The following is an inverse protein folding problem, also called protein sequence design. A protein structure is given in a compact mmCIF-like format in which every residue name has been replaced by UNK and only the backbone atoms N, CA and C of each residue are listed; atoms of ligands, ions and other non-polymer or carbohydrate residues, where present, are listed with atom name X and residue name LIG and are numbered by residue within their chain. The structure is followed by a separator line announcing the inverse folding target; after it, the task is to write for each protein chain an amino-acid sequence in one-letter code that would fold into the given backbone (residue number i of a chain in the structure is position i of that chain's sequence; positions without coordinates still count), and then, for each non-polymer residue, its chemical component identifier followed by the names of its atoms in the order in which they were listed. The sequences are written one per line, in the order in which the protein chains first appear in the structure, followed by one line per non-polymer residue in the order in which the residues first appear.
data_IF_208851455040
#
_entry.id   IF_208851455040
#
_cell.length_a   1.000
_cell.length_b   1.000
_cell.length_c   1.000
_cell.angle_alpha   90.00
_cell.angle_beta   90.00
_cell.angle_gamma   90.00
#
_symmetry.space_group_name_H-M   'P 1'
#
loop_
_entity.id
_entity.type
_entity.pdbx_description
1 polymer ?
#
# COMPACT_ATOMS: atom_id res chain seq x y z
N UNK A 1 9.72 14.03 16.01
CA UNK A 1 8.25 14.24 15.19
C UNK A 1 7.25 13.32 15.66
N UNK A 2 6.21 13.69 15.62
CA UNK A 2 5.32 12.27 15.96
C UNK A 2 4.93 11.60 14.71
N UNK A 3 4.81 10.33 14.76
CA UNK A 3 4.50 9.47 13.55
C UNK A 3 2.76 9.28 13.51
N UNK A 4 2.03 9.76 12.37
CA UNK A 4 0.80 9.63 12.02
C UNK A 4 -0.07 8.20 12.02
N UNK A 5 0.39 7.25 11.86
CA UNK A 5 0.25 6.23 11.41
C UNK A 5 1.20 4.74 11.38
N UNK A 6 0.33 3.93 12.14
CA UNK A 6 1.57 2.51 12.06
C UNK A 6 2.11 1.91 10.58
N UNK A 7 0.59 1.76 9.92
CA UNK A 7 0.51 0.66 9.22
C UNK A 7 -0.23 1.21 7.67
N UNK A 8 0.67 1.55 6.92
CA UNK A 8 -0.41 2.53 5.81
C UNK A 8 -0.25 1.84 4.70
N UNK A 9 -1.28 1.41 3.79
CA UNK A 9 -1.22 1.07 2.38
C UNK A 9 -1.79 1.51 1.42
N UNK A 10 -0.66 1.24 0.30
CA UNK A 10 -0.70 2.06 -0.90
C UNK A 10 -1.06 1.08 -1.44
N UNK A 11 -2.45 0.87 -2.54
CA UNK A 11 -2.64 0.39 -3.93
C UNK A 11 -2.57 0.72 -4.96
N UNK A 12 -1.58 0.41 -5.77
CA UNK A 12 -1.22 0.72 -7.08
C UNK A 12 0.33 1.76 -6.92
N UNK A 13 1.35 0.73 -6.72
CA UNK A 13 2.73 0.90 -6.68
C UNK A 13 3.54 2.30 -7.93
N UNK A 14 2.30 2.53 -9.27
CA UNK A 14 3.17 3.25 -9.83
C UNK A 14 4.01 4.40 -9.62
N UNK A 15 3.91 5.46 -10.85
CA UNK A 15 4.71 6.83 -10.21
C UNK A 15 4.11 7.44 -8.95
N UNK A 16 2.94 7.20 -9.24
CA UNK A 16 1.98 8.18 -7.58
C UNK A 16 2.06 7.75 -6.88
N UNK A 17 2.15 6.31 -6.72
CA UNK A 17 2.02 5.53 -5.50
C UNK A 17 3.76 5.51 -5.06
N UNK A 18 4.56 5.53 -5.65
CA UNK A 18 5.96 5.36 -4.92
C UNK A 18 6.02 6.36 -4.85
N UNK A 19 6.04 7.30 -5.08
CA UNK A 19 6.24 9.08 -4.69
C UNK A 19 5.80 9.15 -3.30
N UNK A 20 4.70 8.63 -3.29
CA UNK A 20 3.65 8.64 -1.59
C UNK A 20 4.81 7.92 -0.68
N UNK A 21 5.03 6.46 -1.20
CA UNK A 21 5.53 5.61 -0.32
C UNK A 21 7.35 6.65 0.01
N UNK A 22 7.83 6.92 -0.78
CA UNK A 22 8.30 8.04 -0.45
C UNK A 22 9.19 8.85 0.90
N UNK A 23 8.07 9.94 0.44
CA UNK A 23 7.54 11.06 0.98
C UNK A 23 7.21 10.23 2.81
N UNK A 24 6.26 9.30 3.01
CA UNK A 24 6.07 9.00 4.08
C UNK A 24 7.24 8.54 4.44
N UNK A 25 7.85 7.62 4.13
CA UNK A 25 9.33 7.15 4.77
C UNK A 25 10.17 7.79 5.05
N UNK A 26 10.44 8.89 3.89
CA UNK A 26 11.26 10.28 4.12
C UNK A 26 10.88 11.41 5.54
N UNK A 27 9.47 11.34 5.56
CA UNK A 27 8.90 12.53 6.74
C UNK A 27 8.77 11.80 8.13
N UNK A 28 8.99 10.36 8.11
CA UNK A 28 8.82 9.08 9.02
C UNK A 28 7.46 9.75 9.79
N UNK A 29 6.20 9.76 8.71
CA UNK A 29 4.53 9.48 8.61
C UNK A 29 4.01 8.45 8.93
N UNK A 30 4.99 7.13 8.77
CA UNK A 30 4.34 6.17 8.23
C UNK A 30 5.38 4.86 9.45
N UNK A 31 5.08 3.97 10.18
CA UNK A 31 6.54 3.31 10.83
C UNK A 31 6.80 1.88 9.89
N UNK A 32 5.09 1.67 9.22
CA UNK A 32 5.61 0.90 8.25
C UNK A 32 4.71 1.18 6.84
N UNK A 33 5.37 0.83 5.50
CA UNK A 33 4.33 1.04 4.35
C UNK A 33 3.95 -0.37 3.55
N UNK A 34 3.26 -0.63 3.21
CA UNK A 34 2.78 -1.49 2.35
C UNK A 34 2.45 -0.75 1.05
N UNK A 35 2.95 -2.43 0.01
CA UNK A 35 2.35 -1.81 -0.97
C UNK A 35 1.25 -3.11 -1.68
N UNK A 36 0.90 -2.54 -2.47
CA UNK A 36 -0.21 -3.41 -3.16
C UNK A 36 -0.09 -2.95 -4.83
N UNK A 37 0.03 -4.23 -5.95
CA UNK A 37 0.13 -3.80 -7.32
C UNK A 37 0.06 -5.08 -7.84
N UNK A 38 -0.89 -5.44 -9.01
CA UNK A 38 -1.20 -6.38 -9.62
C UNK A 38 0.33 -6.73 -10.45
N UNK A 39 0.60 -5.93 -10.60
CA UNK A 39 2.58 -6.26 -11.60
C UNK A 39 2.89 -6.35 -10.59
N UNK A 40 3.93 -7.68 -10.45
CA UNK A 40 4.82 -8.03 -9.48
C UNK A 40 6.24 -7.35 -9.91
N UNK A 41 6.21 -6.74 -10.79
CA UNK A 41 7.82 -6.12 -11.38
C UNK A 41 8.14 -4.97 -10.55
N UNK A 42 6.75 -3.86 -10.70
CA UNK A 42 6.89 -2.78 -9.72
C UNK A 42 6.92 -3.00 -8.40
N UNK A 43 5.80 -4.27 -7.91
CA UNK A 43 6.60 -4.54 -6.26
C UNK A 43 7.84 -4.65 -6.06
N UNK A 44 8.60 -5.61 -7.16
CA UNK A 44 10.27 -6.28 -6.74
C UNK A 44 10.84 -4.61 -6.81
N UNK A 45 10.65 -3.88 -8.05
CA UNK A 45 11.18 -2.73 -7.83
C UNK A 45 11.36 -1.70 -6.72
N UNK A 46 9.88 -1.32 -6.51
CA UNK A 46 9.70 -1.11 -4.97
C UNK A 46 10.74 -1.95 -3.87
N UNK A 47 10.76 -2.91 -3.36
CA UNK A 47 11.11 -3.56 -2.80
C UNK A 47 12.64 -3.17 -3.01
N UNK A 48 12.93 -3.28 -4.16
CA UNK A 48 14.57 -2.67 -4.03
C UNK A 48 15.28 -1.51 -3.42
N UNK A 49 14.25 -0.70 -3.86
CA UNK A 49 14.35 0.52 -3.56
C UNK A 49 14.03 0.98 -2.07
N UNK A 50 13.94 0.32 -1.74
CA UNK A 50 13.44 0.32 0.42
C UNK A 50 12.55 1.39 0.32
N UNK A 51 11.16 1.09 -0.58
CA UNK A 51 9.75 2.24 -0.52
C UNK A 51 8.87 1.44 0.35
N UNK A 52 8.91 0.07 0.09
CA UNK A 52 8.28 -1.15 1.14
C UNK A 52 8.79 -1.98 2.05
N UNK A 53 7.69 -2.18 3.13
CA UNK A 53 8.24 -3.29 4.11
C UNK A 53 7.56 -4.28 3.69
N UNK A 54 7.06 -4.08 2.86
CA UNK A 54 6.67 -5.66 2.34
C UNK A 54 5.40 -5.42 1.16
N UNK A 55 5.53 -5.89 -0.32
CA UNK A 55 4.73 -5.75 -0.96
C UNK A 55 4.00 -7.26 -1.48
N UNK A 56 2.93 -7.09 -1.84
CA UNK A 56 2.01 -8.52 -2.25
C UNK A 56 1.33 -7.54 -3.98
N UNK A 57 1.43 -8.78 -4.68
CA UNK A 57 0.23 -8.49 -5.44
C UNK A 57 -1.50 -9.30 -5.70
N UNK A 58 -1.32 -9.60 -4.12
CA UNK A 58 -2.84 -9.99 -3.55
C UNK A 58 -3.22 -9.26 -2.35
N UNK A 59 -4.26 -8.71 -2.22
CA UNK A 59 -4.61 -8.38 -0.90
C UNK A 59 -4.55 -9.24 0.40
N UNK A 60 -5.26 -10.50 -0.41
CA UNK A 60 -5.40 -11.81 1.05
C UNK A 60 -3.93 -12.10 1.56
N UNK A 61 -2.99 -11.63 0.37
CA UNK A 61 -1.88 -11.98 1.00
C UNK A 61 -1.19 -11.68 2.05
N UNK A 62 -1.96 -10.28 3.08
CA UNK A 62 -1.44 -9.31 3.91
C UNK A 62 -1.87 -10.00 5.15
N UNK A 63 -1.85 -9.72 6.07
CA UNK A 63 -2.05 -10.02 7.48
C UNK A 63 -1.95 -9.21 8.57
N UNK A 64 -2.36 -7.75 8.01
CA UNK A 64 -2.09 -7.11 9.15
C UNK A 64 -3.29 -5.74 8.63
N UNK A 65 -3.24 -4.97 10.31
CA UNK A 65 -4.48 -4.14 10.11
C UNK A 65 -3.85 -2.75 9.69
N UNK A 66 -4.42 -2.24 8.40
CA UNK A 66 -3.89 -0.79 7.76
C UNK A 66 -4.94 0.03 8.85
N UNK A 67 -4.48 1.44 9.32
CA UNK A 67 -4.60 2.31 9.69
C UNK A 67 -5.33 3.85 8.84
N UNK A 68 -4.32 3.14 7.64
CA UNK A 68 -4.33 4.26 6.54
C UNK A 68 -4.22 3.56 5.06
N UNK A 69 -5.28 3.72 4.36
CA UNK A 69 -5.52 2.90 2.93
C UNK A 69 -5.51 4.22 2.11
N UNK A 70 -4.27 3.91 0.79
CA UNK A 70 -4.01 5.08 -0.13
C UNK A 70 -4.36 4.87 -1.10
N UNK A 71 -5.26 4.70 -2.11
CA UNK A 71 -5.72 4.57 -3.52
C UNK A 71 -4.85 5.36 -4.73
N UNK A 72 -3.99 4.52 -5.29
CA UNK A 72 -3.87 5.35 -6.33
C UNK A 72 -3.50 4.34 -8.05
N UNK A 73 -4.72 4.16 -7.57
CA UNK A 73 -4.93 3.17 -9.19
C UNK A 73 -5.68 4.29 -10.01
N UNK A 74 -5.99 3.89 -11.43
CA UNK A 74 -7.18 4.36 -12.44
C UNK A 74 -8.55 3.96 -11.59
N UNK A 75 -9.15 5.38 -12.28
CA UNK A 75 -10.93 5.32 -11.20
C UNK A 75 -11.37 3.83 -11.87
N UNK A 76 -11.33 3.65 -12.58
CA UNK A 76 -11.93 2.47 -13.48
C UNK A 76 -11.47 1.12 -12.55
N UNK A 77 -11.08 1.27 -11.66
CA UNK A 77 -10.29 0.31 -10.70
C UNK A 77 -10.72 0.23 -9.32
N UNK A 78 -11.63 0.94 -8.83
CA UNK A 78 -12.03 1.07 -7.49
C UNK A 78 -12.98 0.50 -7.17
N UNK A 79 -13.85 -0.12 -7.97
CA UNK A 79 -16.04 -0.95 -7.77
C UNK A 79 -14.73 -2.15 -7.12
N UNK A 80 -14.01 -2.66 -8.12
CA UNK A 80 -13.24 -3.94 -7.30
C UNK A 80 -12.19 -4.09 -6.54
N UNK A 81 -11.56 -2.45 -6.13
CA UNK A 81 -10.59 -2.41 -4.68
C UNK A 81 -11.36 -2.36 -3.84
N UNK A 82 -12.79 -1.67 -3.97
CA UNK A 82 -13.48 -1.28 -2.58
C UNK A 82 -13.75 -2.79 -2.25
N UNK A 83 -14.44 -3.80 -3.61
CA UNK A 83 -15.21 -4.89 -3.01
C UNK A 83 -14.13 -5.86 -2.14
N UNK A 84 -12.76 -5.99 -2.96
CA UNK A 84 -11.69 -6.21 -2.12
C UNK A 84 -11.34 -6.19 -1.05
N UNK A 85 -11.60 -4.45 -0.60
CA UNK A 85 -11.08 -4.06 0.88
C UNK A 85 -12.18 -4.22 1.74
N UNK A 86 -13.77 -4.31 1.22
CA UNK A 86 -14.74 -4.42 2.01
C UNK A 86 -14.72 -5.98 3.23
N UNK A 87 -13.85 -6.78 1.63
CA UNK A 87 -13.98 -8.65 2.33
C UNK A 87 -12.78 -8.48 3.40
N UNK A 88 -12.16 -7.69 3.12
CA UNK A 88 -10.66 -7.78 3.68
C UNK A 88 -10.53 -7.23 5.53
N UNK A 89 -11.24 -5.93 4.88
CA UNK A 89 -12.25 -5.14 6.72
C UNK A 89 -12.43 -5.80 6.98
N UNK A 90 -13.82 -7.04 6.73
CA UNK A 90 -14.56 -7.84 7.42
C UNK A 90 -14.37 -9.10 7.98
N UNK A 91 -12.80 -9.26 8.09
CA UNK A 91 -12.57 -10.36 8.32
C UNK A 91 -11.77 -10.10 9.92
N UNK A 92 -12.20 -11.09 10.84
CA UNK A 92 -12.15 -11.30 12.50
C UNK A 92 -10.32 -10.95 12.80
#
# INVERSE_FOLDING_TARGET
MKKKFNSVLIIGMGLIGSSISRALNENHAANNVYGLDSDDKVIKKCQELNLLIKGETNLANFNTQFDLIIICTPLSMYEKIFFDLESYISQP
#
